data_IF_816482926091
#
_entry.id   IF_816482926091
#
_cell.length_a   1.000
_cell.length_b   1.000
_cell.length_c   1.000
_cell.angle_alpha   90.00
_cell.angle_beta   90.00
_cell.angle_gamma   90.00
#
_symmetry.space_group_name_H-M   'P 1'
#
loop_
_entity.id
_entity.type
_entity.pdbx_description
1 polymer ?
#
# COMPACT_ATOMS: atom_id res chain seq x y z
N UNK A 1 -2.51 0.87 -13.17
CA UNK A 1 -3.04 -0.46 -12.64
C UNK A 1 -4.58 -0.93 -12.89
N UNK A 2 -4.82 -1.93 -12.50
CA UNK A 2 -6.36 -2.19 -12.69
C UNK A 2 -7.16 -1.72 -11.92
N UNK A 3 -6.47 -0.91 -10.76
CA UNK A 3 -7.19 0.12 -10.23
C UNK A 3 -7.61 1.37 -10.58
N UNK A 4 -6.76 1.64 -11.99
CA UNK A 4 -6.91 3.10 -12.38
C UNK A 4 -5.81 3.84 -12.03
N UNK A 5 -4.85 3.71 -11.24
CA UNK A 5 -4.23 4.23 -11.02
C UNK A 5 -2.73 4.64 -11.53
N UNK A 6 -1.60 5.73 -11.82
CA UNK A 6 -0.66 5.75 -12.50
C UNK A 6 0.71 5.87 -11.27
N UNK A 7 1.96 5.15 -12.36
CA UNK A 7 2.95 5.19 -11.30
C UNK A 7 4.15 5.52 -11.92
N UNK A 8 4.21 6.72 -11.43
CA UNK A 8 5.99 6.79 -11.88
C UNK A 8 7.11 6.41 -11.04
N UNK A 9 8.39 5.80 -11.52
CA UNK A 9 8.69 4.92 -10.94
C UNK A 9 10.59 5.27 -10.99
N UNK A 10 11.55 5.16 -10.06
CA UNK A 10 13.02 5.27 -10.26
C UNK A 10 13.28 4.15 -9.18
N UNK A 11 13.67 3.15 -10.38
CA UNK A 11 14.30 1.72 -9.20
C UNK A 11 15.84 1.19 -9.45
N UNK A 12 16.09 0.93 -8.02
CA UNK A 12 17.52 1.01 -8.17
C UNK A 12 17.40 -1.10 -8.61
N UNK A 13 18.77 -0.90 -8.91
CA UNK A 13 18.69 -2.87 -8.82
C UNK A 13 19.03 -3.80 -8.00
N UNK A 14 18.96 -3.12 -6.71
CA UNK A 14 18.72 -3.58 -5.35
C UNK A 14 17.49 -3.49 -4.63
N UNK A 15 16.66 -3.48 -5.30
CA UNK A 15 15.12 -2.98 -5.08
C UNK A 15 15.04 -1.78 -4.24
N UNK A 16 15.83 -1.08 -3.61
CA UNK A 16 15.57 0.34 -3.64
C UNK A 16 14.80 1.24 -4.41
N UNK A 17 13.49 2.08 -4.74
CA UNK A 17 13.57 3.02 -5.21
C UNK A 17 12.40 4.47 -4.38
N UNK A 18 12.03 4.42 -5.96
CA UNK A 18 11.35 5.71 -5.63
C UNK A 18 9.85 5.66 -6.19
N UNK A 19 8.53 5.92 -6.11
CA UNK A 19 7.64 5.86 -6.79
C UNK A 19 6.54 6.79 -6.25
N UNK A 20 5.94 7.41 -7.33
CA UNK A 20 4.84 8.50 -7.17
C UNK A 20 4.12 7.78 -7.89
N UNK A 21 2.71 7.69 -7.14
CA UNK A 21 1.48 7.09 -7.04
C UNK A 21 0.45 8.29 -7.42
N UNK A 22 -0.53 8.35 -8.69
CA UNK A 22 -1.59 9.46 -8.93
C UNK A 22 -3.11 8.44 -9.13
N UNK A 23 -4.04 8.76 -8.20
CA UNK A 23 -5.02 8.14 -8.54
C UNK A 23 -6.02 8.90 -9.26
N UNK A 24 -6.47 9.17 -10.98
CA UNK A 24 -7.40 9.77 -11.45
C UNK A 24 -8.51 10.62 -10.69
N UNK A 25 -8.70 11.41 -10.97
CA UNK A 25 -10.28 12.04 -9.96
C UNK A 25 -11.09 11.18 -10.53
N UNK A 26 -11.42 10.24 -10.92
CA UNK A 26 -12.64 9.75 -11.75
C UNK A 26 -12.24 7.94 -11.12
N UNK A 27 -11.41 8.00 -10.63
CA UNK A 27 -11.50 6.70 -9.83
C UNK A 27 -10.92 6.60 -8.62
N UNK A 28 -11.10 5.28 -7.75
CA UNK A 28 -10.69 5.05 -6.48
C UNK A 28 -10.10 2.94 -6.63
N UNK A 29 -9.56 3.01 -5.14
CA UNK A 29 -9.23 1.54 -5.27
C UNK A 29 -7.87 1.32 -4.27
N UNK A 30 -8.63 -0.09 -4.12
CA UNK A 30 -7.68 -0.84 -3.51
C UNK A 30 -5.88 -1.19 -4.19
N UNK A 31 -4.53 -1.19 -4.26
CA UNK A 31 -3.74 -1.83 -4.60
C UNK A 31 -4.10 -3.69 -4.36
N UNK A 32 -2.91 -4.09 -5.06
CA UNK A 32 -2.59 -5.50 -4.32
C UNK A 32 -2.05 -5.93 -3.45
N UNK A 33 -2.31 -6.58 -1.96
CA UNK A 33 -2.38 -6.46 -1.07
C UNK A 33 -0.78 -7.68 -1.24
N UNK A 34 0.39 -7.23 -0.53
CA UNK A 34 2.09 -7.84 -0.54
C UNK A 34 2.44 -7.80 0.73
N UNK A 35 3.56 -7.85 0.79
CA UNK A 35 4.50 -8.06 1.56
C UNK A 35 5.91 -7.67 1.41
N UNK A 36 6.82 -7.33 1.95
CA UNK A 36 8.45 -7.80 1.48
C UNK A 36 8.65 -8.28 2.64
N UNK A 37 10.10 -8.46 2.25
CA UNK A 37 11.29 -9.43 3.20
C UNK A 37 12.67 -8.91 3.07
N UNK A 38 12.90 -7.90 2.48
CA UNK A 38 14.06 -7.02 2.97
C UNK A 38 13.60 -5.56 2.71
N UNK A 39 13.50 -4.92 1.80
CA UNK A 39 12.64 -3.72 1.79
C UNK A 39 11.77 -3.36 2.59
N UNK A 40 11.95 -1.80 3.27
CA UNK A 40 10.93 -1.23 3.81
C UNK A 40 10.54 -0.39 3.04
N UNK A 41 9.16 0.12 3.02
CA UNK A 41 8.20 0.93 1.53
C UNK A 41 7.22 1.90 3.27
N UNK A 42 8.19 3.30 2.71
CA UNK A 42 7.64 4.30 3.77
C UNK A 42 6.35 5.00 2.12
N UNK A 43 5.21 5.13 2.79
CA UNK A 43 4.35 5.87 1.97
C UNK A 43 4.10 7.55 2.83
N UNK A 44 4.17 8.29 1.77
CA UNK A 44 3.97 9.90 2.27
C UNK A 44 3.19 10.45 1.10
N UNK A 45 1.73 10.73 2.01
CA UNK A 45 0.37 11.45 1.36
C UNK A 45 0.59 12.67 0.99
N UNK A 46 0.81 13.08 -0.80
CA UNK A 46 0.86 14.34 -0.99
C UNK A 46 -0.41 15.08 -1.09
N UNK A 47 -1.38 14.24 -1.69
CA UNK A 47 -2.96 14.88 -1.71
C UNK A 47 -3.74 14.04 -1.13
N UNK A 48 -4.84 14.65 -0.63
CA UNK A 48 -6.47 13.68 -0.74
C UNK A 48 -6.00 12.69 0.78
N UNK A 49 -6.71 11.77 0.57
CA UNK A 49 -6.06 10.81 1.92
C UNK A 49 -5.65 9.29 1.73
N UNK A 50 -5.45 7.87 2.12
CA UNK A 50 -5.22 7.08 1.91
C UNK A 50 -5.94 6.13 3.21
N UNK A 51 -6.38 5.05 2.46
CA UNK A 51 -6.93 3.68 3.67
C UNK A 51 -5.72 2.93 4.15
N UNK A 52 -4.86 2.68 4.78
CA UNK A 52 -4.26 1.52 5.07
C UNK A 52 -4.59 0.07 5.57
N UNK A 53 -4.39 -0.98 4.94
CA UNK A 53 -4.64 -2.10 5.60
C UNK A 53 -3.41 -2.62 6.05
N UNK A 54 -3.20 -2.96 7.05
CA UNK A 54 -2.18 -4.48 7.40
C UNK A 54 -2.66 -5.28 8.03
N UNK A 55 -2.00 -6.62 8.12
CA UNK A 55 -2.52 -8.02 8.60
C UNK A 55 -0.88 -8.00 9.35
N UNK A 56 -1.16 -7.75 10.87
CA UNK A 56 -0.03 -7.99 11.89
C UNK A 56 0.16 -9.72 12.41
N UNK A 57 1.41 -9.95 12.98
CA UNK A 57 2.06 -11.38 12.75
C UNK A 57 1.34 -11.96 13.19
N UNK A 58 0.18 -11.56 14.84
CA UNK A 58 -0.63 -12.18 15.44
C UNK A 58 -1.75 -12.59 14.37
N UNK A 59 -2.07 -12.27 13.44
CA UNK A 59 -3.32 -12.29 12.58
C UNK A 59 -4.50 -11.47 12.90
N UNK A 60 -3.99 -10.02 12.90
CA UNK A 60 -5.16 -9.20 13.25
C UNK A 60 -5.36 -8.33 12.02
N UNK A 61 -6.30 -7.90 11.62
CA UNK A 61 -6.22 -6.92 10.61
C UNK A 61 -6.75 -5.64 11.25
N UNK A 62 -5.73 -4.94 10.59
CA UNK A 62 -6.09 -3.94 10.91
C UNK A 62 -6.46 -2.51 10.08
N UNK A 63 -6.91 -1.40 10.09
CA UNK A 63 -7.51 -0.14 9.07
C UNK A 63 -6.88 1.08 9.80
N UNK A 64 -6.40 2.01 9.27
CA UNK A 64 -6.01 3.45 9.32
C UNK A 64 -5.73 4.49 7.93
N UNK A 65 -5.82 5.40 8.42
CA UNK A 65 -6.24 6.18 7.76
C UNK A 65 -4.82 7.59 7.88
N UNK A 66 -4.99 7.84 6.41
CA UNK A 66 -3.54 9.00 6.35
C UNK A 66 -3.85 9.60 5.41
N UNK A 67 -3.96 11.25 6.39
CA UNK A 67 -3.95 12.43 5.19
C UNK A 67 -2.87 13.15 4.93
N UNK A 68 -3.07 13.72 3.79
CA UNK A 68 -2.28 14.78 3.30
C UNK A 68 -1.15 15.51 4.44
N UNK A 69 -0.07 15.08 3.83
CA UNK A 69 1.36 15.28 4.99
C UNK A 69 1.95 14.42 5.63
N UNK A 70 0.63 13.48 6.67
CA UNK A 70 1.24 12.06 6.93
C UNK A 70 1.63 10.85 6.26
N UNK A 71 2.52 10.20 7.09
CA UNK A 71 3.33 9.27 6.59
C UNK A 71 3.06 8.02 7.13
N UNK A 72 3.49 6.89 6.65
CA UNK A 72 3.22 5.29 7.07
C UNK A 72 4.30 4.16 6.50
N UNK A 73 5.31 4.20 7.74
CA UNK A 73 5.90 2.94 7.34
C UNK A 73 5.63 1.62 7.44
N UNK A 74 5.71 0.75 6.56
CA UNK A 74 5.40 -1.00 6.23
C UNK A 74 6.95 -1.77 6.58
N UNK A 75 6.86 -2.49 7.23
CA UNK A 75 8.20 -3.32 7.53
C UNK A 75 7.74 -4.62 6.71
N UNK A 76 9.14 -4.85 6.81
CA UNK A 76 9.38 -6.21 6.50
C UNK A 76 8.41 -7.61 6.68
N UNK A 77 7.97 -8.33 6.32
CA UNK A 77 7.05 -9.51 6.70
C UNK A 77 5.59 -9.48 7.27
N UNK A 78 5.53 -8.16 7.01
CA UNK A 78 3.93 -7.61 6.99
C UNK A 78 3.23 -7.36 5.99
N UNK A 79 2.00 -7.99 5.97
CA UNK A 79 1.19 -8.22 4.48
C UNK A 79 0.32 -7.06 4.68
N UNK A 80 0.15 -5.94 3.88
CA UNK A 80 -0.35 -4.54 3.55
C UNK A 80 -0.90 -4.57 2.43
N UNK A 81 -1.79 -3.47 2.54
CA UNK A 81 -2.42 -2.90 1.42
C UNK A 81 -2.48 -1.59 1.61
N UNK A 82 -3.12 -0.69 0.58
CA UNK A 82 -3.20 0.58 0.21
C UNK A 82 -4.74 0.87 -0.65
N UNK A 83 -5.41 1.64 -0.37
CA UNK A 83 -6.61 1.93 -0.45
C UNK A 83 -6.00 3.68 -1.21
N UNK A 84 -6.88 3.94 -2.40
CA UNK A 84 -6.48 5.35 -2.57
C UNK A 84 -7.85 5.78 -3.14
N UNK A 85 -8.63 6.81 -2.77
CA UNK A 85 -9.60 7.27 -3.49
C UNK A 85 -9.14 8.20 -4.43
N UNK A 86 -10.30 8.76 -5.10
CA UNK A 86 -10.24 9.48 -6.47
C UNK A 86 -9.23 10.96 -5.47
N UNK A 87 -8.40 11.41 -6.61
CA UNK A 87 -7.32 12.30 -6.64
C UNK A 87 -6.12 12.61 -5.50
N UNK A 88 -6.44 11.54 -4.94
CA UNK A 88 -5.25 10.50 -3.81
C UNK A 88 -3.54 10.86 -4.45
N UNK A 89 -2.60 11.32 -4.41
CA UNK A 89 -1.15 11.25 -4.27
C UNK A 89 -0.37 10.94 -3.38
N UNK A 90 0.43 9.70 -3.90
CA UNK A 90 1.59 9.58 -3.19
C UNK A 90 2.88 9.09 -3.54
N UNK A 91 4.22 9.40 -2.55
CA UNK A 91 5.25 8.47 -2.58
C UNK A 91 5.62 7.62 -1.73
N UNK A 92 5.93 6.60 -2.48
CA UNK A 92 6.85 5.63 -2.10
C UNK A 92 8.54 5.81 -2.04
N UNK A 93 8.89 5.34 -1.19
CA UNK A 93 10.38 5.28 -0.95
C UNK A 93 10.40 3.91 -0.75
N UNK A 94 11.56 3.07 -1.37
CA UNK A 94 11.92 1.54 -0.97
C UNK A 94 12.99 1.65 -0.40
N UNK A 95 13.25 1.00 0.28
CA UNK A 95 15.16 1.21 1.14
C UNK A 95 15.06 0.24 2.00
N UNK A 96 16.69 -0.73 2.00
CA UNK A 96 17.01 -1.70 2.60
C UNK A 96 17.89 -2.69 1.43
N UNK A 97 17.97 -4.31 2.31
CA UNK A 97 18.28 -4.98 1.66
C UNK A 97 17.07 -6.12 1.12
N UNK A 98 16.92 -5.98 -0.30
CA UNK A 98 15.67 -6.19 -0.90
C UNK A 98 15.72 -7.81 -1.24
N UNK A 99 15.06 -8.80 -0.75
CA UNK A 99 14.96 -10.02 -1.12
C UNK A 99 14.17 -10.34 -2.50
N UNK A 100 15.18 -10.48 -3.64
CA UNK A 100 14.45 -10.29 -5.02
C UNK A 100 13.67 -11.92 -4.95
N UNK A 101 12.31 -11.91 -5.64
CA UNK A 101 11.14 -12.51 -5.55
C UNK A 101 11.53 -13.11 -7.44
N UNK A 102 11.94 -14.52 -7.77
CA UNK A 102 11.70 -15.06 -8.83
C UNK A 102 10.28 -14.94 -9.76
N UNK A 103 9.39 -15.21 -8.78
CA UNK A 103 8.00 -14.81 -9.73
C UNK A 103 7.27 -13.63 -9.76
N UNK A 104 8.33 -12.57 -9.71
CA UNK A 104 8.39 -10.93 -9.63
C UNK A 104 9.53 -10.48 -10.42
N UNK A 105 10.15 -10.60 -11.65
CA UNK A 105 11.50 -10.22 -12.28
C UNK A 105 12.46 -10.14 -10.93
N UNK A 106 12.43 -10.79 -10.19
CA UNK A 106 13.43 -9.78 -9.02
C UNK A 106 13.02 -9.40 -7.83
N UNK A 107 11.70 -8.45 -8.40
CA UNK A 107 11.24 -7.63 -7.15
C UNK A 107 11.18 -8.48 -6.08
N UNK A 108 11.58 -7.52 -4.75
CA UNK A 108 11.30 -7.76 -3.34
C UNK A 108 9.90 -7.42 -3.45
N UNK A 109 8.85 -8.16 -3.76
CA UNK A 109 7.31 -8.01 -3.86
C UNK A 109 6.38 -9.52 -3.43
N UNK A 110 6.01 -10.03 -2.34
CA UNK A 110 5.30 -11.33 -2.27
C UNK A 110 4.28 -10.82 -2.01
N UNK A 111 3.16 -11.85 -2.39
CA UNK A 111 1.45 -11.85 -2.58
C UNK A 111 1.27 -12.03 -1.33
N UNK A 112 0.28 -11.36 -0.46
CA UNK A 112 0.06 -11.34 0.71
C UNK A 112 -1.17 -12.74 0.26
N UNK A 113 -1.62 -13.63 1.51
CA UNK A 113 -2.93 -14.09 1.99
C UNK A 113 -3.89 -13.95 1.34
N UNK A 114 -4.30 -14.74 0.04
CA UNK A 114 -5.71 -14.56 -0.77
C UNK A 114 -7.01 -13.65 0.03
N UNK A 115 -6.89 -14.13 1.48
CA UNK A 115 -8.22 -14.03 2.22
C UNK A 115 -8.00 -12.50 2.78
N UNK A 116 -6.49 -12.27 3.08
CA UNK A 116 -6.78 -10.70 3.10
C UNK A 116 -6.33 -9.80 1.79
N UNK A 117 -5.68 -10.07 0.98
CA UNK A 117 -6.17 -9.38 -0.73
C UNK A 117 -7.69 -8.91 -1.02
N UNK A 118 -8.49 -10.00 -0.36
CA UNK A 118 -10.12 -10.05 -1.15
C UNK A 118 -10.73 -9.56 0.14
N UNK A 119 -10.56 -9.91 1.35
CA UNK A 119 -11.08 -8.91 2.85
C UNK A 119 -10.62 -7.08 2.09
N UNK A 120 -9.64 -6.62 2.22
CA UNK A 120 -8.85 -5.49 1.72
C UNK A 120 -9.86 -4.29 0.74
N UNK A 121 -9.60 -5.33 -0.53
CA UNK A 121 -10.42 -5.26 -1.67
C UNK A 121 -11.90 -5.06 -1.21
N UNK A 122 -12.64 -5.62 -0.51
CA UNK A 122 -14.22 -5.33 -0.28
C UNK A 122 -14.17 -4.21 0.22
N UNK A 123 -13.62 -4.00 1.33
CA UNK A 123 -13.54 -2.57 2.24
C UNK A 123 -14.02 -1.39 0.95
N UNK A 124 -15.40 -0.37 1.21
CA UNK A 124 -15.50 0.64 0.71
C UNK A 124 -14.76 1.94 1.79
N UNK A 125 -15.37 3.18 1.40
CA UNK A 125 -14.42 4.08 1.89
C UNK A 125 -15.29 4.39 3.62
N UNK A 126 -16.48 3.95 3.45
CA UNK A 126 -17.34 3.95 4.55
C UNK A 126 -16.73 2.61 5.65
N UNK A 127 -16.37 1.70 5.24
CA UNK A 127 -15.98 0.58 6.17
C UNK A 127 -14.50 1.06 6.74
N UNK A 128 -13.56 1.99 5.53
CA UNK A 128 -12.53 2.12 6.18
C UNK A 128 -12.52 3.40 7.30
N UNK A 129 -13.12 4.49 6.90
CA UNK A 129 -13.31 5.22 8.50
C UNK A 129 -14.20 4.63 9.23
N UNK A 130 -14.95 4.12 9.16
CA UNK A 130 -15.35 2.82 10.38
C UNK A 130 -14.29 2.05 11.39
N UNK A 131 -13.93 1.30 10.55
CA UNK A 131 -13.00 0.07 11.00
C UNK A 131 -11.43 1.14 11.06
N UNK A 132 -11.20 2.36 11.04
CA UNK A 132 -9.98 3.42 11.23
C UNK A 132 -10.56 4.29 12.59
N UNK A 133 -11.67 4.07 13.11
CA UNK A 133 -12.45 4.73 14.40
C UNK A 133 -12.69 5.98 14.20
N UNK A 134 -12.95 6.44 13.05
CA UNK A 134 -13.32 8.20 12.56
C UNK A 134 -14.41 8.23 12.20
N UNK A 135 -15.48 7.28 12.52
CA UNK A 135 -16.78 7.50 12.56
C UNK A 135 -17.41 6.38 13.28
N UNK A 136 -18.78 6.43 13.86
CA UNK A 136 -19.33 5.70 14.87
C UNK A 136 -20.01 4.61 13.68
#
# INVERSE_FOLDING_TARGET
MDNGEYRFRLMGSDNSGYIRTVMPDSDHGWQNAHYHKGVMEVVVVQAGWVGVADLLPNGTRKVRVFWKNDMWMFHPGYSHNIYMPAGAVTHCIKHGDGVGNPKKDGADWYESPPDFDAWSKSLREADIFRLAGLVA
#
